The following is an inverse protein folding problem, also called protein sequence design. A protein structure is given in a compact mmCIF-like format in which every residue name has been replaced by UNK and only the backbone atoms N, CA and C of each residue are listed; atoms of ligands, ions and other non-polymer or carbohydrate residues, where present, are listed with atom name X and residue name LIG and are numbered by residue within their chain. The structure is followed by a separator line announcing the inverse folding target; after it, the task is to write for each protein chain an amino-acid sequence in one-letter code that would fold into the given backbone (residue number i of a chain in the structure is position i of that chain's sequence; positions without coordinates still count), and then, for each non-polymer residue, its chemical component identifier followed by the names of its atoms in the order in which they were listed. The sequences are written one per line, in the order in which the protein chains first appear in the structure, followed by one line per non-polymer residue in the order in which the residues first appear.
data_IF_592503834534
#
_entry.id   IF_592503834534
#
_cell.length_a   1.000
_cell.length_b   1.000
_cell.length_c   1.000
_cell.angle_alpha   90.00
_cell.angle_beta   90.00
_cell.angle_gamma   90.00
#
_symmetry.space_group_name_H-M   'P 1'
#
loop_
_entity.id
_entity.type
_entity.pdbx_description
1 polymer ?
#
# COMPACT_ATOMS: atom_id res chain seq x y z
N UNK A 1 58.54 20.66 -44.79
CA UNK A 1 58.67 19.34 -43.68
C UNK A 1 57.81 19.76 -42.72
N UNK A 2 56.67 18.92 -42.95
CA UNK A 2 55.31 18.95 -42.20
C UNK A 2 55.75 17.74 -40.79
N UNK A 3 55.80 18.73 -39.55
CA UNK A 3 55.82 17.62 -38.52
C UNK A 3 54.46 17.17 -38.36
N UNK A 4 54.51 15.56 -38.57
CA UNK A 4 53.31 14.65 -38.00
C UNK A 4 53.09 14.39 -37.19
N UNK A 5 52.66 14.80 -36.19
CA UNK A 5 52.41 14.94 -34.50
C UNK A 5 51.05 13.92 -34.33
N UNK A 6 51.76 12.44 -34.06
CA UNK A 6 51.38 11.64 -33.71
C UNK A 6 50.56 11.30 -32.81
N UNK A 7 49.29 11.30 -33.08
CA UNK A 7 47.82 10.78 -31.69
C UNK A 7 48.35 10.19 -31.24
N UNK A 8 48.67 10.27 -29.73
CA UNK A 8 48.83 9.32 -28.93
C UNK A 8 47.34 8.84 -28.05
N UNK A 9 46.99 8.14 -28.37
CA UNK A 9 45.51 7.52 -27.84
C UNK A 9 45.82 7.27 -26.22
N UNK A 10 44.65 8.02 -25.53
CA UNK A 10 44.73 8.48 -24.41
C UNK A 10 45.06 6.74 -23.28
N UNK A 11 45.96 6.66 -22.53
CA UNK A 11 46.47 5.79 -21.36
C UNK A 11 45.55 5.95 -20.53
N UNK A 12 45.24 4.14 -19.56
CA UNK A 12 44.59 4.39 -18.09
C UNK A 12 45.53 4.50 -17.17
N UNK A 13 45.85 5.73 -16.49
CA UNK A 13 46.58 5.97 -15.55
C UNK A 13 47.25 4.92 -14.51
N UNK A 14 46.46 3.79 -13.81
CA UNK A 14 46.05 2.99 -13.52
C UNK A 14 47.14 1.65 -14.02
N UNK A 15 46.46 1.30 -15.29
CA UNK A 15 46.89 -0.25 -15.73
C UNK A 15 47.69 0.47 -16.79
N UNK A 16 48.21 1.21 -17.63
CA UNK A 16 48.87 1.62 -19.16
C UNK A 16 47.69 1.05 -20.08
N UNK A 17 46.91 0.37 -20.11
CA UNK A 17 45.93 0.28 -21.00
C UNK A 17 45.12 0.71 -22.12
N UNK A 18 45.11 1.23 -22.93
CA UNK A 18 44.74 2.12 -23.95
C UNK A 18 42.91 2.64 -24.01
N UNK A 19 42.96 3.39 -23.49
CA UNK A 19 41.27 4.01 -23.20
C UNK A 19 40.35 4.28 -24.13
N UNK A 20 39.65 3.18 -24.82
CA UNK A 20 38.70 3.24 -25.80
C UNK A 20 37.85 4.09 -25.64
N UNK A 21 37.91 5.15 -26.50
CA UNK A 21 36.83 6.39 -26.21
C UNK A 21 35.72 6.22 -27.29
N UNK A 22 34.69 6.24 -26.70
CA UNK A 22 33.64 5.88 -27.73
C UNK A 22 32.73 7.35 -28.40
N UNK A 23 32.92 7.32 -29.68
CA UNK A 23 32.32 8.59 -30.63
C UNK A 23 31.48 9.89 -29.79
N UNK A 24 30.62 9.41 -29.13
CA UNK A 24 29.55 10.37 -28.46
C UNK A 24 30.49 11.04 -26.90
N UNK A 25 31.39 10.41 -26.53
CA UNK A 25 31.57 11.10 -24.91
C UNK A 25 33.10 11.67 -24.91
N UNK A 26 33.57 13.40 -25.46
CA UNK A 26 34.60 13.90 -25.20
C UNK A 26 34.59 14.26 -23.77
N UNK A 27 34.87 13.20 -22.97
CA UNK A 27 35.31 13.53 -21.52
C UNK A 27 36.47 13.03 -21.10
N UNK A 28 37.61 13.52 -21.37
CA UNK A 28 38.90 12.65 -20.64
C UNK A 28 38.97 11.81 -19.52
N UNK A 29 38.35 10.35 -19.74
CA UNK A 29 38.71 9.31 -19.08
C UNK A 29 40.14 9.19 -18.68
N UNK A 30 40.39 9.42 -17.40
CA UNK A 30 41.64 9.00 -16.86
C UNK A 30 42.08 7.54 -16.58
N UNK A 31 40.96 6.61 -16.25
CA UNK A 31 40.84 5.07 -16.37
C UNK A 31 40.44 4.32 -17.32
N UNK A 32 40.81 3.23 -17.66
CA UNK A 32 40.01 2.19 -18.34
C UNK A 32 38.36 1.58 -18.10
N UNK A 33 37.90 2.02 -16.96
CA UNK A 33 36.58 1.99 -16.44
C UNK A 33 36.50 0.23 -16.00
N UNK A 34 37.89 0.18 -15.73
CA UNK A 34 37.99 -1.48 -15.12
C UNK A 34 37.48 -0.70 -13.74
N UNK A 35 37.01 -2.08 -12.80
CA UNK A 35 36.20 -1.93 -11.69
C UNK A 35 38.09 -1.53 -10.90
N UNK A 36 38.43 -2.24 -10.84
CA UNK A 36 39.89 -2.14 -9.82
C UNK A 36 40.36 -0.64 -9.97
N UNK A 37 40.87 -0.60 -11.42
CA UNK A 37 41.07 0.70 -11.95
C UNK A 37 40.13 2.23 -11.52
N UNK A 38 39.38 1.87 -11.70
CA UNK A 38 38.59 3.05 -11.10
C UNK A 38 38.54 2.86 -9.41
N UNK A 39 38.30 1.74 -8.45
CA UNK A 39 38.49 1.92 -7.12
C UNK A 39 39.72 2.79 -7.04
N UNK A 40 40.92 1.87 -7.62
CA UNK A 40 42.28 2.63 -6.59
C UNK A 40 42.95 3.96 -7.35
N UNK A 41 42.18 4.38 -8.59
CA UNK A 41 41.79 6.04 -8.78
C UNK A 41 41.06 7.07 -7.72
N UNK A 42 40.21 6.46 -7.62
CA UNK A 42 39.37 6.68 -6.66
C UNK A 42 39.72 7.22 -4.97
N UNK A 43 40.38 6.00 -4.70
CA UNK A 43 41.53 6.08 -3.70
C UNK A 43 42.19 7.16 -3.70
N UNK A 44 43.14 7.01 -4.95
CA UNK A 44 44.70 7.95 -5.11
C UNK A 44 44.59 9.33 -4.61
N UNK A 45 43.19 9.71 -5.71
CA UNK A 45 42.67 11.27 -5.89
C UNK A 45 41.64 11.43 -5.09
N UNK A 46 41.14 10.84 -3.96
CA UNK A 46 39.88 10.96 -3.21
C UNK A 46 40.06 12.61 -2.27
N UNK A 47 40.97 13.26 -2.04
CA UNK A 47 40.79 14.35 -1.84
C UNK A 47 40.68 15.67 -2.85
N UNK A 48 40.94 15.32 -4.15
CA UNK A 48 41.22 15.96 -5.64
C UNK A 48 39.75 15.92 -5.58
N UNK A 49 39.08 14.49 -5.82
CA UNK A 49 37.79 14.72 -6.50
C UNK A 49 36.66 15.39 -5.04
N UNK A 50 37.37 15.01 -3.70
CA UNK A 50 36.58 15.87 -2.74
C UNK A 50 36.33 17.15 -3.15
N UNK A 51 37.58 17.89 -3.25
CA UNK A 51 37.50 19.84 -3.73
C UNK A 51 36.88 20.07 -4.26
N UNK A 52 37.59 19.06 -5.68
CA UNK A 52 36.47 19.14 -7.34
C UNK A 52 34.95 19.61 -6.96
N UNK A 53 34.30 18.42 -6.12
CA UNK A 53 33.08 18.17 -5.93
C UNK A 53 32.98 19.45 -4.92
N UNK A 54 33.42 19.73 -4.32
CA UNK A 54 32.86 20.88 -3.29
C UNK A 54 32.61 21.91 -4.09
N UNK A 55 33.78 22.10 -5.14
CA UNK A 55 34.07 23.79 -6.06
C UNK A 55 32.82 23.73 -6.87
N UNK A 56 32.61 22.39 -7.54
CA UNK A 56 31.27 22.42 -8.49
C UNK A 56 30.43 22.72 -7.97
N UNK A 57 29.92 22.42 -6.51
CA UNK A 57 28.94 22.59 -5.78
C UNK A 57 28.59 24.07 -5.69
N UNK A 58 29.91 24.51 -5.20
CA UNK A 58 29.83 26.01 -4.79
C UNK A 58 29.59 26.74 -6.16
N UNK A 59 29.71 26.42 -6.99
CA UNK A 59 29.76 27.20 -8.91
C UNK A 59 28.31 27.17 -8.70
N UNK A 60 27.69 26.24 -8.49
CA UNK A 60 26.18 25.64 -8.91
C UNK A 60 25.21 26.67 -7.92
N UNK A 61 25.88 26.86 -6.69
CA UNK A 61 25.32 27.83 -5.64
C UNK A 61 25.25 29.27 -5.99
N UNK A 62 26.20 29.37 -6.65
CA UNK A 62 26.59 30.97 -6.77
C UNK A 62 25.23 31.50 -8.34
N UNK A 63 25.27 30.27 -9.25
CA UNK A 63 24.50 30.80 -10.10
C UNK A 63 22.71 30.43 -9.72
N UNK A 64 21.74 29.86 -8.61
CA UNK A 64 21.26 29.95 -8.56
C UNK A 64 20.69 30.56 -7.00
N UNK A 65 20.07 31.61 -7.21
CA UNK A 65 19.48 31.86 -5.81
C UNK A 65 18.37 31.17 -4.99
N UNK A 66 19.78 30.00 -4.76
CA UNK A 66 18.66 29.05 -3.94
C UNK A 66 18.23 29.64 -2.63
N UNK A 67 17.15 29.27 -1.98
CA UNK A 67 16.63 29.64 -0.64
C UNK A 67 17.05 28.72 0.09
N UNK A 68 17.76 29.10 1.53
CA UNK A 68 18.22 28.10 2.57
C UNK A 68 17.52 28.30 3.64
N UNK A 69 17.73 27.50 4.68
CA UNK A 69 17.06 28.03 6.09
C UNK A 69 18.44 27.82 7.00
N UNK A 70 18.05 28.51 8.47
CA UNK A 70 19.62 28.63 9.10
C UNK A 70 19.47 27.82 10.24
N UNK A 71 20.34 27.20 10.99
CA UNK A 71 20.47 26.38 12.48
C UNK A 71 20.15 27.65 12.85
N UNK A 72 19.37 27.14 13.93
CA UNK A 72 19.46 27.94 15.16
C UNK A 72 19.90 27.79 16.26
N UNK A 73 20.90 27.08 16.62
CA UNK A 73 21.65 26.92 17.43
C UNK A 73 23.40 27.96 16.71
N UNK A 74 23.73 27.89 15.55
CA UNK A 74 25.09 28.38 14.47
C UNK A 74 24.46 29.55 13.77
N UNK A 75 23.20 29.68 13.67
CA UNK A 75 23.46 30.26 12.62
C UNK A 75 23.77 29.75 10.52
N UNK A 76 24.28 28.93 10.50
CA UNK A 76 24.55 28.07 9.00
C UNK A 76 23.52 27.58 8.41
N UNK A 77 23.90 28.28 7.20
CA UNK A 77 23.15 28.08 6.20
C UNK A 77 22.86 26.83 5.63
N UNK A 78 21.59 26.43 5.51
CA UNK A 78 21.27 24.85 4.73
C UNK A 78 20.40 24.94 3.77
N UNK A 79 20.30 24.10 2.45
CA UNK A 79 19.17 23.58 2.01
C UNK A 79 18.20 22.53 3.09
N UNK A 80 18.82 21.67 3.75
CA UNK A 80 18.23 21.20 4.75
C UNK A 80 19.29 20.80 5.58
N UNK A 81 19.10 21.00 6.74
CA UNK A 81 19.72 20.67 8.12
C UNK A 81 19.73 19.44 8.83
N UNK A 82 20.64 18.61 8.61
CA UNK A 82 20.83 17.35 8.48
C UNK A 82 21.23 16.80 9.44
N UNK A 83 21.49 15.26 10.08
CA UNK A 83 21.72 14.80 11.34
C UNK A 83 23.02 14.88 11.43
N UNK A 84 23.61 14.83 10.54
CA UNK A 84 25.23 15.10 10.77
C UNK A 84 25.42 16.57 10.50
N UNK A 85 25.06 17.55 10.36
CA UNK A 85 25.12 19.05 11.28
C UNK A 85 25.12 18.82 12.64
N UNK A 86 23.63 18.71 13.00
CA UNK A 86 23.12 18.62 14.19
C UNK A 86 23.85 17.68 15.78
N UNK A 87 24.66 17.05 14.71
CA UNK A 87 25.94 15.96 15.89
C UNK A 87 26.89 16.88 16.01
N UNK A 88 27.43 17.86 15.38
CA UNK A 88 28.31 18.95 15.70
C UNK A 88 27.71 19.72 16.89
N UNK A 89 26.63 19.75 17.45
CA UNK A 89 25.81 20.34 18.51
C UNK A 89 25.34 19.24 19.35
N UNK A 90 25.56 18.41 19.71
CA UNK A 90 24.92 16.94 20.22
C UNK A 90 23.81 17.09 20.23
N UNK A 91 23.04 17.44 19.20
CA UNK A 91 21.79 17.29 19.44
C UNK A 91 21.26 16.25 18.57
N UNK A 92 20.01 15.42 18.76
CA UNK A 92 19.12 14.62 17.32
C UNK A 92 18.07 15.63 16.78
N UNK A 93 17.47 15.26 15.36
CA UNK A 93 16.52 16.05 14.87
C UNK A 93 15.49 16.15 15.77
N UNK A 94 15.06 14.85 16.80
CA UNK A 94 13.45 15.22 17.66
C UNK A 94 14.36 16.25 19.12
N UNK A 95 14.92 16.28 19.74
CA UNK A 95 15.81 17.23 20.75
C UNK A 95 16.11 18.22 19.99
N UNK A 96 16.43 18.83 19.16
CA UNK A 96 16.39 20.04 18.34
C UNK A 96 15.32 20.75 17.52
N UNK A 97 14.08 20.00 17.73
CA UNK A 97 12.79 20.28 16.99
C UNK A 97 12.00 20.55 18.49
N UNK A 98 12.40 19.92 19.62
CA UNK A 98 11.63 20.29 20.83
C UNK A 98 12.61 21.67 21.41
N UNK A 99 13.64 21.77 21.32
CA UNK A 99 14.67 22.81 21.66
C UNK A 99 14.31 24.38 20.51
N UNK A 100 13.82 24.11 19.51
CA UNK A 100 13.29 24.97 18.50
C UNK A 100 12.49 24.51 17.75
N UNK A 101 10.98 24.87 18.05
CA UNK A 101 9.75 24.68 17.66
C UNK A 101 9.39 24.91 16.35
N UNK A 102 9.90 26.66 16.11
CA UNK A 102 9.48 27.15 15.16
C UNK A 102 10.44 27.06 14.01
N UNK A 103 12.21 26.52 14.15
CA UNK A 103 13.56 26.94 13.06
C UNK A 103 12.60 25.57 11.98
N UNK A 104 12.84 26.00 11.05
CA UNK A 104 12.80 25.27 9.74
C UNK A 104 14.09 24.47 9.28
N UNK A 105 13.74 22.97 9.39
CA UNK A 105 15.00 22.33 9.19
C UNK A 105 15.33 22.02 7.38
N UNK A 106 14.27 22.44 6.65
CA UNK A 106 14.26 22.67 5.17
C UNK A 106 13.34 23.62 4.80
N UNK A 107 13.89 23.77 3.20
CA UNK A 107 13.18 25.22 2.55
C UNK A 107 11.48 24.72 2.32
N UNK A 108 10.83 25.53 2.18
CA UNK A 108 9.12 24.94 1.43
C UNK A 108 9.49 24.51 0.37
N UNK A 109 10.06 24.77 -0.75
CA UNK A 109 10.71 23.94 -2.22
C UNK A 109 11.04 22.69 -1.87
N UNK A 110 11.72 22.76 -0.93
CA UNK A 110 12.29 21.36 -0.87
C UNK A 110 11.28 20.62 0.05
N UNK A 111 10.66 20.58 0.85
CA UNK A 111 9.04 20.11 1.23
C UNK A 111 8.23 19.67 0.54
N UNK A 112 8.26 20.43 -0.60
CA UNK A 112 6.91 20.14 -1.97
C UNK A 112 7.60 19.17 -2.85
N UNK A 113 9.50 19.39 -3.51
CA UNK A 113 9.98 18.61 -4.03
C UNK A 113 10.01 16.86 -3.73
N UNK A 114 9.78 17.60 -1.97
CA UNK A 114 10.15 15.64 -1.79
C UNK A 114 8.72 15.06 -1.79
N UNK A 115 7.50 15.48 -1.61
CA UNK A 115 6.31 15.13 -1.72
C UNK A 115 5.85 14.99 -3.11
N UNK A 116 6.04 15.54 -4.28
CA UNK A 116 5.99 15.49 -5.50
C UNK A 116 6.80 14.24 -5.70
N UNK A 117 8.24 14.18 -5.53
CA UNK A 117 8.86 12.52 -5.92
C UNK A 117 8.56 11.49 -5.63
N UNK A 118 7.92 11.24 -4.54
CA UNK A 118 6.95 10.29 -3.63
C UNK A 118 5.67 10.12 -4.26
N UNK A 119 5.36 10.79 -4.95
CA UNK A 119 3.85 10.67 -5.54
C UNK A 119 3.88 10.16 -7.34
N UNK A 120 4.50 10.91 -7.91
CA UNK A 120 5.29 10.57 -9.12
C UNK A 120 5.85 9.24 -9.46
N UNK A 121 6.00 8.67 -8.20
CA UNK A 121 6.43 7.23 -8.10
C UNK A 121 5.57 6.24 -7.96
N UNK A 122 4.40 6.26 -7.17
CA UNK A 122 2.93 5.23 -6.90
C UNK A 122 2.93 4.34 -8.15
N UNK A 123 3.45 3.09 -7.78
CA UNK A 123 2.96 1.78 -9.05
C UNK A 123 1.82 1.93 -8.84
N UNK A 124 0.68 2.46 -8.88
CA UNK A 124 -0.80 2.49 -9.31
C UNK A 124 -0.81 3.41 -10.73
N UNK A 125 0.30 4.59 -10.84
CA UNK A 125 0.01 5.90 -11.61
C UNK A 125 0.63 4.87 -13.47
N UNK A 126 1.22 4.15 -13.40
CA UNK A 126 1.64 3.09 -14.25
C UNK A 126 0.64 1.92 -14.89
N UNK A 127 -0.25 1.91 -13.83
CA UNK A 127 -0.82 0.30 -13.79
C UNK A 127 -1.70 0.31 -15.01
N UNK A 128 -1.82 -0.64 -15.81
CA UNK A 128 -2.62 -0.79 -17.04
C UNK A 128 -3.90 -1.58 -16.49
N UNK A 129 -4.52 -1.10 -15.33
CA UNK A 129 -5.58 -2.02 -14.68
C UNK A 129 -7.02 -1.33 -15.54
N UNK A 130 -8.48 -2.06 -15.33
CA UNK A 130 -8.79 -1.49 -15.73
C UNK A 130 -9.89 -0.31 -15.32
N UNK A 131 -10.64 0.26 -15.61
CA UNK A 131 -10.82 1.14 -14.52
C UNK A 131 -11.92 0.68 -13.91
N UNK A 132 -12.23 1.32 -13.19
CA UNK A 132 -13.42 0.95 -11.73
C UNK A 132 -14.81 1.26 -12.24
N UNK A 133 -15.24 0.15 -12.03
CA UNK A 133 -16.84 -0.29 -12.46
C UNK A 133 -17.60 -0.94 -11.11
N UNK A 134 -19.31 -1.24 -11.73
CA UNK A 134 -20.29 -1.41 -11.08
C UNK A 134 -19.33 -2.87 -10.28
N UNK A 135 -19.00 -3.57 -11.19
CA UNK A 135 -18.67 -5.06 -10.51
C UNK A 135 -17.61 -4.96 -9.62
N UNK A 136 -16.32 -4.05 -10.23
CA UNK A 136 -15.53 -3.74 -7.94
C UNK A 136 -16.82 -3.37 -7.09
N UNK A 137 -17.29 -2.22 -7.78
CA UNK A 137 -18.46 -1.38 -6.52
C UNK A 137 -18.96 -2.45 -5.87
N UNK A 138 -19.41 -3.56 -6.30
CA UNK A 138 -19.68 -4.53 -5.63
C UNK A 138 -19.20 -5.64 -4.94
N UNK A 139 -17.89 -5.82 -5.47
CA UNK A 139 -17.43 -6.56 -4.77
C UNK A 139 -16.75 -6.14 -3.38
N UNK A 140 -16.62 -4.62 -3.54
CA UNK A 140 -15.76 -4.03 -2.31
C UNK A 140 -16.58 -4.31 -1.57
N UNK A 141 -18.29 -3.78 -1.85
CA UNK A 141 -19.42 -3.45 -0.85
C UNK A 141 -19.00 -5.23 0.28
N UNK A 142 -19.74 -6.06 -0.60
CA UNK A 142 -19.00 -7.17 -0.16
C UNK A 142 -18.58 -7.65 0.79
N UNK A 143 -17.14 -7.63 0.38
CA UNK A 143 -16.26 -7.83 1.04
C UNK A 143 -15.83 -6.81 2.21
N UNK A 144 -16.10 -5.46 2.31
CA UNK A 144 -16.45 -4.55 3.58
C UNK A 144 -17.21 -5.08 4.77
N UNK A 145 -18.20 -5.74 3.61
CA UNK A 145 -19.31 -6.05 4.94
C UNK A 145 -18.75 -7.26 5.62
N UNK A 146 -17.57 -8.38 4.68
CA UNK A 146 -17.22 -9.24 5.21
C UNK A 146 -15.49 -9.04 6.00
N UNK A 147 -14.74 -9.80 5.47
CA UNK A 147 -13.37 -10.27 5.94
C UNK A 147 -12.45 -8.99 5.31
N UNK A 148 -12.79 -8.69 4.48
CA UNK A 148 -11.99 -7.61 3.32
C UNK A 148 -12.10 -6.49 4.57
N UNK A 149 -10.95 -5.73 4.03
CA UNK A 149 -10.49 -4.46 4.86
C UNK A 149 -9.69 -3.10 4.04
N UNK A 150 -9.91 -2.18 4.49
CA UNK A 150 -9.37 -0.82 3.82
C UNK A 150 -8.76 -0.34 5.09
N UNK A 151 -7.11 -0.47 4.93
CA UNK A 151 -5.98 -0.46 5.70
C UNK A 151 -5.73 1.38 4.61
N UNK A 152 -5.72 2.49 5.73
CA UNK A 152 -4.93 3.87 5.26
C UNK A 152 -4.07 3.84 7.34
N UNK A 153 -3.18 3.56 6.27
CA UNK A 153 -1.75 4.40 7.14
C UNK A 153 -1.42 5.84 7.46
N UNK A 154 -1.37 6.30 8.96
CA UNK A 154 -1.00 7.55 9.03
C UNK A 154 0.14 8.12 8.40
N UNK A 155 1.22 7.46 7.68
CA UNK A 155 2.30 8.19 6.77
C UNK A 155 1.99 8.27 5.46
N UNK A 156 0.69 7.42 4.84
CA UNK A 156 0.29 7.12 3.75
C UNK A 156 -0.82 8.40 3.01
N UNK A 157 -0.57 8.56 1.78
CA UNK A 157 -1.61 9.77 1.29
C UNK A 157 -2.94 8.06 1.35
N UNK A 158 -3.16 7.25 0.43
CA UNK A 158 -3.50 6.66 -0.02
C UNK A 158 -4.00 5.52 0.75
N UNK A 159 -5.33 4.51 0.71
CA UNK A 159 -5.79 3.27 1.84
C UNK A 159 -5.38 2.40 0.37
N UNK A 160 -5.42 1.18 1.09
CA UNK A 160 -5.17 -0.28 0.10
C UNK A 160 -6.40 -1.04 0.78
N UNK A 161 -6.49 -2.01 -0.30
CA UNK A 161 -6.92 -3.59 0.14
C UNK A 161 -6.54 -3.95 0.86
N UNK A 162 -6.80 -4.74 2.02
CA UNK A 162 -6.13 -6.02 2.97
C UNK A 162 -7.01 -7.08 3.57
N UNK A 163 -6.67 -8.77 3.04
CA UNK A 163 -7.55 -9.26 3.43
C UNK A 163 -6.45 -10.43 3.72
N UNK A 164 -6.57 -11.15 5.04
CA UNK A 164 -5.87 -12.67 5.15
C UNK A 164 -7.11 -13.53 5.68
N UNK A 165 -6.59 -15.30 5.10
CA UNK A 165 -7.46 -16.11 6.13
C UNK A 165 -6.84 -17.65 5.29
N UNK A 166 -7.61 -18.50 5.51
CA UNK A 166 -6.99 -19.73 5.46
C UNK A 166 -7.65 -20.74 4.10
N UNK A 167 -8.42 -20.17 3.67
CA UNK A 167 -8.98 -20.61 2.15
C UNK A 167 -8.27 -20.05 0.56
N UNK A 168 -7.08 -20.75 0.62
CA UNK A 168 -6.43 -20.19 -0.19
C UNK A 168 -7.31 -19.82 -2.09
N UNK A 169 -8.14 -20.90 -2.04
CA UNK A 169 -8.59 -20.92 -3.17
C UNK A 169 -9.40 -19.48 -3.16
N UNK A 170 -10.85 -19.25 -2.23
CA UNK A 170 -11.32 -18.16 -2.33
C UNK A 170 -10.52 -16.46 -2.31
N UNK A 171 -9.46 -16.79 -1.77
CA UNK A 171 -8.38 -15.37 -1.63
C UNK A 171 -7.84 -15.34 -2.67
N UNK A 172 -7.33 -16.37 -3.82
CA UNK A 172 -6.47 -16.27 -4.67
C UNK A 172 -7.81 -15.89 -6.05
N UNK A 173 -9.36 -16.25 -5.75
CA UNK A 173 -9.85 -15.78 -6.79
C UNK A 173 -10.10 -14.23 -6.22
N UNK A 174 -10.28 -13.33 -5.25
CA UNK A 174 -10.53 -12.17 -4.91
C UNK A 174 -9.08 -11.46 -4.81
N UNK A 175 -8.07 -11.80 -5.13
CA UNK A 175 -6.81 -11.63 -6.02
C UNK A 175 -6.83 -11.45 -7.37
N UNK A 176 -7.35 -12.52 -8.31
CA UNK A 176 -7.29 -12.05 -9.56
C UNK A 176 -8.57 -11.35 -9.80
N UNK A 177 -9.67 -11.09 -9.35
CA UNK A 177 -10.61 -9.75 -9.32
C UNK A 177 -10.06 -8.62 -9.00
N UNK A 178 -9.10 -8.38 -8.12
CA UNK A 178 -8.52 -7.44 -7.43
C UNK A 178 -7.30 -6.54 -8.51
N UNK A 179 -6.79 -7.66 -8.84
CA UNK A 179 -5.95 -7.15 -10.18
C UNK A 179 -6.03 -7.20 -11.19
N UNK A 180 -7.30 -7.02 -11.63
CA UNK A 180 -7.62 -6.15 -13.09
C UNK A 180 -7.55 -5.00 -12.50
N UNK A 181 -7.76 -4.35 -11.92
CA UNK A 181 -8.09 -2.88 -11.34
C UNK A 181 -6.73 -2.35 -10.58
N UNK A 182 -6.03 -2.99 -9.50
CA UNK A 182 -4.73 -2.69 -8.79
C UNK A 182 -3.42 -3.65 -8.66
N UNK A 183 -2.52 -2.67 -9.01
CA UNK A 183 -1.70 -3.86 -8.78
C UNK A 183 -1.44 -4.43 -7.51
N UNK A 184 -1.29 -5.74 -7.33
CA UNK A 184 -1.83 -6.41 -5.93
C UNK A 184 -0.43 -7.45 -5.31
N UNK A 185 -0.69 -7.90 -4.06
CA UNK A 185 0.64 -8.66 -3.80
C UNK A 185 -0.17 -9.65 -3.06
N UNK A 186 0.48 -10.81 -3.24
CA UNK A 186 -0.14 -12.37 -2.87
C UNK A 186 1.10 -12.91 -1.87
N UNK A 187 1.29 -13.09 -0.57
CA UNK A 187 1.95 -13.55 0.69
C UNK A 187 1.42 -14.79 1.48
N UNK A 188 1.92 -16.35 1.11
CA UNK A 188 1.28 -17.29 1.85
C UNK A 188 2.35 -16.75 3.50
N UNK A 189 1.92 -17.14 4.26
CA UNK A 189 2.43 -16.82 5.96
C UNK A 189 2.24 -18.16 6.60
N UNK A 190 2.84 -18.25 7.65
CA UNK A 190 2.76 -18.88 8.98
C UNK A 190 2.81 -18.03 10.02
N UNK A 191 2.01 -18.32 10.82
CA UNK A 191 1.53 -17.19 11.77
C UNK A 191 2.62 -17.52 12.83
N UNK A 192 2.77 -16.91 14.16
CA UNK A 192 3.74 -17.31 14.95
C UNK A 192 2.98 -18.05 16.17
N UNK A 193 3.93 -19.40 16.57
CA UNK A 193 3.10 -19.78 17.79
C UNK A 193 1.95 -19.18 18.46
N UNK A 194 0.95 -20.04 18.74
CA UNK A 194 -0.06 -19.33 19.47
C UNK A 194 0.18 -19.68 21.02
N UNK A 195 0.44 -18.16 21.90
CA UNK A 195 1.08 -18.32 23.46
C UNK A 195 0.89 -19.49 24.05
N UNK A 196 -0.28 -19.51 24.21
CA UNK A 196 -0.69 -20.65 25.09
C UNK A 196 -0.87 -22.22 24.41
N UNK A 197 -1.10 -22.62 22.89
CA UNK A 197 -1.61 -23.79 22.92
C UNK A 197 -0.01 -24.12 21.90
N UNK A 198 0.65 -23.51 21.49
CA UNK A 198 1.93 -23.58 20.54
C UNK A 198 1.48 -23.66 19.05
N UNK A 199 -0.06 -23.46 18.86
CA UNK A 199 -0.29 -24.17 17.50
C UNK A 199 -0.23 -22.90 16.21
N UNK A 200 0.21 -23.47 15.42
CA UNK A 200 0.63 -22.25 14.40
C UNK A 200 -0.35 -22.38 12.96
N UNK A 201 -0.78 -21.39 12.51
CA UNK A 201 -2.19 -21.23 11.53
C UNK A 201 -1.72 -20.72 10.36
N UNK A 202 -1.84 -21.82 9.26
CA UNK A 202 -1.63 -21.29 7.80
C UNK A 202 -2.38 -20.34 6.80
N UNK A 203 -1.86 -19.85 6.92
CA UNK A 203 -2.43 -18.42 5.66
C UNK A 203 -2.31 -17.92 4.56
N UNK A 204 -2.55 -17.22 3.94
CA UNK A 204 -2.52 -16.30 3.03
C UNK A 204 -3.36 -14.56 2.72
N UNK A 205 -2.41 -14.11 2.60
CA UNK A 205 -2.75 -12.22 2.32
C UNK A 205 -2.86 -11.81 1.19
N UNK A 206 -3.80 -11.34 0.99
CA UNK A 206 -3.89 -10.41 -0.04
C UNK A 206 -4.03 -8.91 0.25
N UNK A 207 -3.16 -8.23 -0.66
CA UNK A 207 -3.21 -6.34 -0.45
C UNK A 207 -2.90 -5.93 -1.65
N UNK A 208 -3.36 -5.19 -2.20
CA UNK A 208 -3.31 -3.97 -3.16
C UNK A 208 -2.42 -3.19 -2.50
N UNK A 209 -1.69 -2.33 -3.75
CA UNK A 209 -1.01 -1.14 -3.80
C UNK A 209 -1.99 -0.06 -3.41
N UNK A 210 -1.28 1.08 -2.74
CA UNK A 210 -2.18 2.22 -2.38
C UNK A 210 -2.86 2.87 -3.18
N UNK A 211 -4.24 3.63 -3.60
CA UNK A 211 -4.82 3.97 -4.39
C UNK A 211 -5.94 5.09 -3.96
N UNK A 212 -6.08 6.32 -4.84
CA UNK A 212 -6.98 7.13 -4.10
C UNK A 212 -8.44 6.78 -4.70
N UNK A 213 -8.93 5.95 -5.13
CA UNK A 213 -10.26 5.30 -5.09
C UNK A 213 -10.79 4.95 -3.63
N UNK A 214 -9.71 3.82 -3.18
CA UNK A 214 -9.56 3.00 -1.91
C UNK A 214 -9.69 4.00 -0.88
N UNK A 215 -8.96 4.99 -1.02
CA UNK A 215 -9.06 6.39 0.07
C UNK A 215 -10.43 6.85 0.31
N UNK A 216 -10.94 7.23 -0.93
CA UNK A 216 -12.08 7.46 -1.28
C UNK A 216 -13.39 6.70 -0.29
N UNK A 217 -13.96 5.46 -0.76
CA UNK A 217 -13.79 4.48 -0.12
C UNK A 217 -13.84 4.11 1.06
N UNK A 218 -12.55 4.47 2.00
CA UNK A 218 -12.06 4.21 3.04
C UNK A 218 -13.03 5.61 3.79
N UNK A 219 -12.69 6.65 2.77
CA UNK A 219 -13.41 7.59 4.31
C UNK A 219 -14.77 7.15 4.24
N UNK A 220 -15.49 6.68 3.65
CA UNK A 220 -16.75 6.19 2.99
C UNK A 220 -17.65 4.94 4.19
N UNK A 221 -16.64 4.26 4.78
CA UNK A 221 -16.66 3.18 5.10
C UNK A 221 -15.57 2.81 6.31
N UNK A 222 -15.03 3.99 7.07
CA UNK A 222 -14.61 4.36 8.15
C UNK A 222 -14.61 5.17 9.10
N UNK A 223 -14.98 5.72 9.54
CA UNK A 223 -15.28 6.99 11.27
C UNK A 223 -14.65 6.89 12.00
N UNK A 224 -13.20 7.78 12.42
CA UNK A 224 -12.64 7.21 13.65
C UNK A 224 -11.55 6.08 13.67
N UNK A 225 -11.32 5.72 12.86
CA UNK A 225 -10.74 4.72 12.35
C UNK A 225 -11.51 2.59 12.79
N UNK A 226 -13.15 3.17 12.96
CA UNK A 226 -14.11 2.12 13.12
C UNK A 226 -14.63 2.04 12.09
N UNK A 227 -14.46 0.82 11.49
CA UNK A 227 -15.93 0.42 10.08
C UNK A 227 -17.20 0.71 10.32
N UNK A 228 -17.69 1.11 9.94
CA UNK A 228 -19.05 1.83 9.89
C UNK A 228 -19.77 1.18 8.50
N UNK A 229 -21.04 0.87 8.80
CA UNK A 229 -22.16 0.58 7.34
C UNK A 229 -22.55 1.89 6.48
N UNK A 230 -22.14 2.48 5.22
CA UNK A 230 -22.36 3.44 4.60
C UNK A 230 -23.53 3.41 4.00
N UNK A 231 -24.96 3.01 4.51
CA UNK A 231 -25.79 3.16 3.73
C UNK A 231 -26.26 3.79 2.79
N UNK A 232 -26.01 4.51 2.15
CA UNK A 232 -26.12 4.99 0.64
C UNK A 232 -25.36 4.40 -0.70
N UNK A 233 -24.09 3.55 -0.14
CA UNK A 233 -23.64 2.74 -0.94
C UNK A 233 -23.79 1.00 -0.83
N UNK A 234 -24.20 0.78 0.40
CA UNK A 234 -25.00 -0.38 0.53
C UNK A 234 -26.14 -0.33 -0.24
N UNK A 235 -26.95 0.72 -0.52
CA UNK A 235 -28.31 0.81 -1.13
C UNK A 235 -27.74 0.24 -2.12
N UNK A 236 -26.50 1.19 -2.70
CA UNK A 236 -26.43 1.10 -4.45
C UNK A 236 -25.54 -0.06 -4.89
N UNK A 237 -24.37 -0.79 -3.74
CA UNK A 237 -23.85 -1.76 -4.65
C UNK A 237 -23.66 -3.22 -3.60
N UNK A 238 -24.68 -3.46 -3.07
CA UNK A 238 -25.34 -4.42 -2.29
C UNK A 238 -26.25 -5.70 -3.42
N UNK A 239 -25.45 -5.66 -4.09
CA UNK A 239 -26.42 -6.58 -5.14
C UNK A 239 -26.10 -8.17 -4.41
N UNK A 240 -26.84 -8.96 -5.84
CA UNK A 240 -26.55 -10.71 -5.55
C UNK A 240 -25.17 -11.25 -5.43
N UNK A 241 -24.70 -10.82 -6.31
CA UNK A 241 -23.29 -10.57 -5.68
C UNK A 241 -22.14 -10.33 -4.66
N UNK A 242 -22.75 -8.88 -4.38
CA UNK A 242 -22.10 -8.42 -3.21
C UNK A 242 -22.50 -9.18 -2.05
N UNK A 243 -23.82 -9.91 -1.62
CA UNK A 243 -24.38 -10.70 -0.75
C UNK A 243 -23.70 -11.95 -0.93
N UNK A 244 -23.20 -12.81 -1.67
CA UNK A 244 -22.69 -13.73 -2.17
C UNK A 244 -21.23 -13.89 -1.78
N UNK A 245 -20.64 -12.64 -2.19
CA UNK A 245 -18.99 -12.75 -1.35
C UNK A 245 -19.45 -12.28 0.27
N UNK A 246 -19.99 -11.83 0.66
CA UNK A 246 -20.85 -11.06 2.33
C UNK A 246 -21.14 -12.41 2.89
N UNK A 247 -22.16 -13.22 2.17
CA UNK A 247 -21.96 -14.61 3.05
C UNK A 247 -21.14 -15.99 2.96
N UNK A 248 -20.42 -15.89 2.13
CA UNK A 248 -18.98 -16.00 1.96
C UNK A 248 -17.74 -15.89 2.81
N UNK A 249 -17.79 -14.86 3.36
CA UNK A 249 -16.51 -14.46 4.04
C UNK A 249 -17.41 -14.61 5.93
N UNK A 250 -18.47 -13.71 6.03
CA UNK A 250 -19.01 -13.63 7.06
C UNK A 250 -20.33 -14.80 7.25
N UNK A 251 -20.92 -15.42 6.52
CA UNK A 251 -22.02 -16.39 6.36
C UNK A 251 -21.49 -17.88 6.97
N UNK A 252 -22.79 -18.49 7.31
CA UNK A 252 -22.94 -19.40 8.14
C UNK A 252 -24.05 -20.11 7.83
N UNK A 253 -24.34 -21.74 7.51
CA UNK A 253 -25.42 -22.53 7.52
C UNK A 253 -25.59 -23.49 7.91
N UNK A 254 -26.16 -23.68 8.81
CA UNK A 254 -26.29 -24.98 10.30
C UNK A 254 -27.33 -25.92 9.19
N UNK A 255 -26.69 -26.82 9.25
CA UNK A 255 -27.24 -28.60 9.10
C UNK A 255 -28.59 -28.78 9.87
N UNK A 256 -28.23 -28.82 11.26
CA UNK A 256 -29.43 -29.57 11.93
C UNK A 256 -30.39 -28.41 12.06
N UNK A 257 -30.56 -27.19 11.76
CA UNK A 257 -31.75 -26.25 12.35
C UNK A 257 -32.35 -25.67 10.75
N UNK A 258 -31.53 -26.29 9.71
CA UNK A 258 -31.91 -25.82 8.09
C UNK A 258 -32.08 -24.14 8.38
N UNK A 259 -30.90 -23.17 8.59
CA UNK A 259 -30.89 -22.12 8.70
C UNK A 259 -29.83 -21.61 8.27
N UNK A 260 -29.53 -20.46 7.36
CA UNK A 260 -28.33 -19.24 7.55
C UNK A 260 -28.28 -18.28 8.51
N UNK A 261 -27.17 -18.15 8.65
CA UNK A 261 -27.14 -16.91 9.83
C UNK A 261 -25.82 -16.20 8.81
N UNK A 262 -25.73 -14.22 9.46
CA UNK A 262 -24.76 -13.53 8.85
C UNK A 262 -24.09 -12.82 9.70
N UNK A 263 -22.64 -13.20 10.32
CA UNK A 263 -22.01 -12.50 11.53
C UNK A 263 -21.78 -11.24 11.37
N UNK A 264 -22.62 -9.74 11.59
CA UNK A 264 -22.42 -8.67 12.09
C UNK A 264 -22.29 -8.17 12.88
N UNK A 265 -21.19 -8.95 13.67
CA UNK A 265 -20.87 -8.49 15.18
C UNK A 265 -20.04 -7.44 15.50
N UNK A 266 -18.98 -6.87 13.96
CA UNK A 266 -18.64 -5.69 13.98
C UNK A 266 -19.08 -4.22 13.88
N UNK A 267 -20.60 -4.74 13.74
CA UNK A 267 -21.32 -2.69 13.03
C UNK A 267 -22.51 -3.17 14.67
N UNK A 268 -22.84 -1.92 14.87
CA UNK A 268 -23.64 -1.20 15.89
C UNK A 268 -24.86 -1.69 15.99
N UNK A 269 -25.44 -1.59 16.68
CA UNK A 269 -27.06 -1.81 16.38
C UNK A 269 -27.94 -1.29 15.61
N UNK A 270 -27.71 -0.23 15.64
CA UNK A 270 -28.35 0.68 14.51
C UNK A 270 -27.64 -0.14 12.85
N UNK A 271 -26.85 0.05 12.82
CA UNK A 271 -25.92 -1.09 11.85
C UNK A 271 -26.54 -1.93 11.40
N UNK A 272 -26.77 -3.05 12.02
CA UNK A 272 -27.65 -4.41 12.05
C UNK A 272 -28.70 -4.29 11.77
N UNK A 273 -29.62 -3.08 12.52
CA UNK A 273 -31.04 -2.78 12.15
C UNK A 273 -31.42 -2.77 10.46
N UNK A 274 -30.30 -1.49 10.03
CA UNK A 274 -30.54 -1.48 8.59
C UNK A 274 -30.28 -2.54 8.12
N UNK A 275 -29.47 -3.10 8.25
CA UNK A 275 -28.82 -4.37 7.78
C UNK A 275 -29.99 -5.59 7.15
N UNK A 276 -30.90 -5.81 8.42
CA UNK A 276 -31.65 -6.81 8.82
C UNK A 276 -33.01 -6.19 7.69
N UNK A 277 -33.48 -5.02 7.46
CA UNK A 277 -34.80 -4.21 6.78
C UNK A 277 -34.22 -4.73 5.31
N UNK A 278 -32.96 -3.83 4.88
CA UNK A 278 -32.89 -3.90 3.88
C UNK A 278 -32.61 -5.36 3.09
N UNK A 279 -31.95 -6.41 3.45
CA UNK A 279 -31.86 -7.28 2.85
C UNK A 279 -33.14 -7.99 3.14
N UNK A 280 -34.16 -7.70 3.75
CA UNK A 280 -35.78 -8.14 3.89
C UNK A 280 -36.74 -7.71 2.84
N UNK A 281 -35.89 -6.00 2.70
CA UNK A 281 -36.86 -4.99 1.48
C UNK A 281 -36.11 -5.66 0.25
N UNK A 282 -34.75 -5.60 -0.24
CA UNK A 282 -34.29 -5.78 -1.55
C UNK A 282 -34.33 -7.18 -1.91
N UNK A 283 -34.45 -7.73 -1.52
CA UNK A 283 -33.88 -9.50 -1.17
C UNK A 283 -34.98 -10.22 -1.08
N UNK A 284 -35.79 -9.98 -0.35
CA UNK A 284 -37.11 -10.88 0.61
C UNK A 284 -36.75 -11.84 1.75
N UNK A 285 -35.41 -11.35 2.07
CA UNK A 285 -34.35 -12.05 2.81
C UNK A 285 -35.32 -12.05 4.23
N UNK A 286 -36.42 -12.68 4.76
CA UNK A 286 -37.16 -12.76 6.00
C UNK A 286 -35.87 -13.00 6.96
N UNK A 287 -35.65 -12.36 8.21
CA UNK A 287 -34.61 -12.14 9.02
C UNK A 287 -34.99 -12.04 10.53
N UNK A 288 -33.78 -12.60 11.81
CA UNK A 288 -34.09 -11.71 13.04
C UNK A 288 -32.75 -11.66 13.48
N UNK A 289 -32.62 -10.18 14.26
CA UNK A 289 -31.66 -9.97 14.59
C UNK A 289 -31.57 -10.76 16.34
N UNK A 290 -30.64 -11.20 16.30
CA UNK A 290 -30.41 -12.22 17.42
C UNK A 290 -28.95 -11.65 18.45
N UNK A 291 -28.82 -12.20 19.20
CA UNK A 291 -27.44 -11.94 20.44
C UNK A 291 -26.62 -12.90 20.81
N UNK A 292 -25.50 -12.90 20.34
CA UNK A 292 -24.74 -14.30 21.36
C UNK A 292 -24.63 -13.65 22.89
N UNK A 293 -24.10 -14.77 23.37
CA UNK A 293 -23.72 -14.39 25.46
C UNK A 293 -22.82 -12.69 25.69
N UNK A 294 -22.24 -12.55 24.40
CA UNK A 294 -21.94 -11.20 24.58
C UNK A 294 -22.17 -10.19 24.17
N UNK A 295 -24.07 -10.20 23.90
CA UNK A 295 -24.55 -9.52 23.38
C UNK A 295 -24.18 -8.84 21.76
N UNK A 296 -23.47 -9.32 21.15
CA UNK A 296 -23.03 -9.15 20.10
C UNK A 296 -24.20 -9.48 18.91
N UNK A 297 -24.36 -8.82 18.13
CA UNK A 297 -25.58 -8.78 17.33
C UNK A 297 -25.43 -9.63 15.75
N UNK A 298 -26.02 -10.50 15.32
CA UNK A 298 -26.12 -10.83 14.15
C UNK A 298 -27.38 -11.42 13.94
N UNK A 299 -27.78 -11.72 12.26
CA UNK A 299 -28.82 -11.79 11.45
C UNK A 299 -29.00 -14.00 11.48
N UNK A 300 -30.13 -13.95 11.94
CA UNK A 300 -30.55 -15.33 11.67
C UNK A 300 -31.69 -15.53 10.14
N UNK A 301 -31.67 -16.10 9.18
CA UNK A 301 -32.77 -16.14 8.10
C UNK A 301 -33.71 -17.50 8.61
N UNK A 302 -35.27 -16.88 7.94
CA UNK A 302 -35.74 -18.16 7.92
C UNK A 302 -35.14 -19.39 7.16
N UNK A 303 -36.42 -20.56 6.90
CA UNK A 303 -35.72 -21.72 5.95
C UNK A 303 -35.89 -20.87 4.56
N UNK A 304 -36.89 -20.76 4.16
CA UNK A 304 -37.03 -19.83 2.58
C UNK A 304 -35.97 -19.07 2.59
N UNK A 305 -35.75 -18.06 3.24
CA UNK A 305 -34.20 -17.28 3.15
C UNK A 305 -33.43 -18.02 3.17
N UNK A 306 -32.94 -18.10 3.43
CA UNK A 306 -31.70 -19.82 3.93
C UNK A 306 -31.70 -20.28 2.48
N UNK A 307 -32.77 -21.09 1.88
CA UNK A 307 -32.60 -21.50 0.67
C UNK A 307 -32.17 -20.21 -0.41
N UNK A 308 -33.18 -19.68 -0.42
CA UNK A 308 -32.60 -18.33 -1.58
C UNK A 308 -31.39 -17.54 -1.23
N UNK A 309 -30.96 -17.34 0.01
CA UNK A 309 -29.10 -17.39 -0.09
C UNK A 309 -28.87 -18.07 -0.43
N UNK A 310 -28.35 -19.51 -0.38
CA UNK A 310 -28.21 -20.28 -0.96
C UNK A 310 -27.69 -20.22 -2.47
N UNK A 311 -29.31 -20.41 -2.92
CA UNK A 311 -29.48 -20.21 -4.39
C UNK A 311 -28.55 -19.02 -5.43
N UNK A 312 -28.71 -17.99 -4.16
CA UNK A 312 -28.36 -16.68 -5.13
C UNK A 312 -26.67 -17.19 -5.08
N UNK A 313 -26.45 -17.48 -3.91
CA UNK A 313 -24.62 -17.97 -3.94
C UNK A 313 -24.23 -18.85 -4.83
N UNK A 314 -25.05 -19.64 -5.37
CA UNK A 314 -24.53 -20.67 -6.30
C UNK A 314 -24.82 -20.30 -7.49
N UNK A 315 -25.42 -19.02 -7.90
CA UNK A 315 -25.12 -18.37 -9.26
C UNK A 315 -24.05 -17.66 -9.88
N UNK A 316 -23.05 -17.54 -8.33
CA UNK A 316 -21.39 -16.91 -8.79
C UNK A 316 -20.17 -18.12 -8.67
N UNK A 317 -19.54 -18.17 -9.50
CA UNK A 317 -18.31 -19.37 -9.41
C UNK A 317 -17.19 -18.65 -8.14
N UNK A 318 -17.67 -18.68 -7.00
CA UNK A 318 -16.71 -18.45 -6.18
C UNK A 318 -16.06 -19.82 -5.39
N UNK A 319 -14.90 -19.71 -5.52
CA UNK A 319 -14.04 -20.94 -5.82
C UNK A 319 -13.44 -21.31 -4.32
N UNK A 320 -13.78 -22.45 -3.75
CA UNK A 320 -12.82 -23.10 -2.69
C UNK A 320 -14.32 -22.80 -1.29
N UNK A 321 -15.88 -22.04 -1.76
CA UNK A 321 -16.40 -21.90 -0.93
C UNK A 321 -17.78 -22.74 -1.52
N UNK A 322 -17.65 -23.88 -1.90
CA UNK A 322 -18.77 -24.60 -2.47
C UNK A 322 -19.44 -25.37 -0.95
N UNK A 323 -19.12 -25.71 0.21
CA UNK A 323 -19.34 -25.91 1.56
C UNK A 323 -20.40 -25.07 1.94
N UNK A 324 -20.27 -23.64 1.59
CA UNK A 324 -21.11 -22.61 2.56
C UNK A 324 -22.57 -22.70 1.53
N UNK A 325 -22.39 -23.14 -0.10
CA UNK A 325 -23.35 -22.95 -0.81
C UNK A 325 -24.45 -24.27 -0.68
N UNK A 326 -23.90 -25.57 -0.70
CA UNK A 326 -24.45 -26.87 -0.79
C UNK A 326 -25.67 -27.19 -0.26
N UNK A 327 -26.23 -27.81 -0.60
CA UNK A 327 -27.64 -28.61 -0.20
C UNK A 327 -27.75 -29.47 1.00
N UNK A 328 -28.44 -28.42 2.03
CA UNK A 328 -28.92 -29.88 2.94
C UNK A 328 -30.11 -30.81 2.64
N UNK A 329 -29.39 -31.42 2.61
CA UNK A 329 -30.12 -32.89 2.13
C UNK A 329 -30.44 -33.29 3.57
#
# INVERSE_FOLDING_TARGET
MIDTKVDSKPRCVICGEMIVLHSHYRKEHQTCRRYECMKTYRKQHASELDINRRAAQRTVKEQNDVEMVACAVCGERFQIIQHTHLRRHELTLAQYKQEFPFAPLMTDKMKECRGKGSVSKSRYLDYPGKQPDNYLFEFLTGALLGDGSLEKQQKKINARYAEGGNNELYLKWKHNLLEQYFPCSWKEKMSSPHTQTGKRYHGWWLKTTVHPLLTEWHSKWYVEGRKIVPQSLVEKYLTEFALAVWFCDDGHSSKCVLRSYLYTMAFSPEEVRFLSEFLQLKFGLKNRIIGNKNNQLFLSFSGAASDKIRKITRGFSLPGMDYKSHEIF
#
